data_IF_803325132896
#
_entry.id   IF_803325132896
#
_cell.length_a   1.000
_cell.length_b   1.000
_cell.length_c   1.000
_cell.angle_alpha   90.00
_cell.angle_beta   90.00
_cell.angle_gamma   90.00
#
_symmetry.space_group_name_H-M   'P 1'
#
loop_
_entity.id
_entity.type
_entity.pdbx_description
1 polymer ?
#
# COMPACT_ATOMS: atom_id res chain seq x y z
N UNK A 1 -12.45 10.38 15.42
CA UNK A 1 -12.24 9.74 14.89
C UNK A 1 -12.12 9.19 14.01
N UNK A 2 -11.52 10.08 12.99
CA UNK A 2 -11.92 10.23 11.44
C UNK A 2 -10.71 10.35 10.50
N UNK A 3 -9.57 10.66 11.14
CA UNK A 3 -8.15 10.55 10.29
C UNK A 3 -7.55 9.27 9.80
N UNK A 4 -8.00 8.20 10.40
CA UNK A 4 -7.44 7.00 9.92
C UNK A 4 -7.90 6.50 8.46
N UNK A 5 -9.75 6.82 8.11
CA UNK A 5 -10.07 6.43 7.03
C UNK A 5 -9.33 7.34 5.64
N UNK A 6 -9.07 8.58 6.46
CA UNK A 6 -8.80 9.48 5.25
C UNK A 6 -7.31 9.08 4.88
N UNK A 7 -6.31 8.53 5.67
CA UNK A 7 -5.04 8.09 5.86
C UNK A 7 -4.71 7.38 4.98
N UNK A 8 -5.73 6.55 5.07
CA UNK A 8 -5.63 4.76 3.98
C UNK A 8 -5.85 5.20 2.84
N UNK A 9 -6.89 6.24 2.40
CA UNK A 9 -7.52 6.20 1.56
C UNK A 9 -6.60 6.83 0.71
N UNK A 10 -5.81 7.81 0.83
CA UNK A 10 -4.80 8.75 0.20
C UNK A 10 -3.69 7.57 -0.15
N UNK A 11 -3.02 6.47 0.97
CA UNK A 11 -2.20 5.92 1.02
C UNK A 11 -2.62 4.75 -0.56
N UNK A 12 -3.73 4.60 -0.61
CA UNK A 12 -4.35 3.20 -1.45
C UNK A 12 -4.13 4.09 -2.94
N UNK A 13 -4.37 5.54 -2.81
CA UNK A 13 -4.67 6.32 -4.18
C UNK A 13 -3.66 6.82 -4.79
N UNK A 14 -2.53 6.61 -3.40
CA UNK A 14 -1.31 7.54 -4.16
C UNK A 14 -0.50 5.75 -4.87
N UNK A 15 -0.75 4.18 -4.28
CA UNK A 15 -0.27 3.62 -4.39
C UNK A 15 -0.82 3.28 -5.94
N UNK A 16 -2.33 3.58 -6.17
CA UNK A 16 -1.94 3.08 -7.55
C UNK A 16 -1.79 3.78 -8.40
N UNK A 17 -2.00 4.90 -8.12
CA UNK A 17 -1.12 6.18 -9.05
C UNK A 17 0.59 5.86 -9.80
N UNK A 18 1.35 5.20 -8.17
CA UNK A 18 2.21 5.07 -8.80
C UNK A 18 2.55 4.00 -9.58
N UNK A 19 1.79 2.99 -9.88
CA UNK A 19 1.13 1.45 -10.33
C UNK A 19 1.31 1.75 -11.53
N UNK A 20 0.12 2.79 -11.74
CA UNK A 20 -0.24 3.07 -13.08
C UNK A 20 1.04 3.92 -14.13
N UNK A 21 1.66 4.48 -13.19
CA UNK A 21 2.90 5.38 -13.98
C UNK A 21 3.68 4.19 -14.37
N UNK A 22 4.35 3.65 -13.25
CA UNK A 22 4.73 2.10 -13.52
C UNK A 22 4.58 1.23 -14.46
N UNK A 23 3.55 0.68 -14.99
CA UNK A 23 3.17 0.05 -15.87
C UNK A 23 3.29 0.69 -17.12
N UNK A 24 2.63 1.93 -17.36
CA UNK A 24 3.39 2.59 -18.75
C UNK A 24 4.72 3.05 -19.12
N UNK A 25 5.75 3.17 -17.78
CA UNK A 25 6.66 3.41 -17.69
C UNK A 25 7.70 1.67 -18.76
N UNK A 26 7.05 0.98 -18.18
CA UNK A 26 7.44 -0.35 -18.38
C UNK A 26 7.10 -0.58 -19.82
N UNK A 27 5.88 -0.49 -20.37
CA UNK A 27 5.43 -0.34 -21.74
C UNK A 27 6.26 0.36 -22.72
N UNK A 28 6.15 1.41 -22.59
CA UNK A 28 7.05 2.55 -23.56
C UNK A 28 8.68 2.37 -23.01
N UNK A 29 9.01 1.36 -22.75
CA UNK A 29 10.39 0.86 -22.00
C UNK A 29 11.22 0.27 -23.39
N UNK A 30 12.00 0.59 -24.21
CA UNK A 30 12.96 -0.12 -25.02
C UNK A 30 14.11 -0.33 -24.96
N UNK A 31 14.80 -0.06 -23.20
CA UNK A 31 16.16 -0.22 -22.92
C UNK A 31 15.70 -1.38 -21.45
N UNK A 32 16.28 -2.51 -21.14
CA UNK A 32 15.78 -3.67 -20.00
C UNK A 32 16.62 -2.59 -18.48
N UNK A 33 17.55 -2.01 -18.54
CA UNK A 33 17.47 -0.94 -17.40
C UNK A 33 16.68 0.01 -17.09
N UNK A 34 16.20 0.56 -18.34
CA UNK A 34 14.66 0.95 -18.29
C UNK A 34 13.48 0.88 -17.40
N UNK A 35 13.39 -0.65 -17.75
CA UNK A 35 12.29 -1.26 -17.65
C UNK A 35 12.23 -1.59 -16.04
N UNK A 36 13.81 -2.28 -15.58
CA UNK A 36 14.31 -2.39 -14.49
C UNK A 36 14.22 -1.41 -13.48
N UNK A 37 14.16 -0.02 -14.01
CA UNK A 37 14.25 1.33 -13.12
C UNK A 37 12.49 1.78 -12.82
N UNK A 38 11.33 1.48 -13.79
CA UNK A 38 10.39 1.26 -13.72
C UNK A 38 9.53 -0.01 -12.66
N UNK A 39 10.36 -1.38 -12.68
CA UNK A 39 10.18 -2.63 -12.17
C UNK A 39 10.25 -1.99 -10.51
N UNK A 40 11.33 -1.50 -9.97
CA UNK A 40 12.05 -1.10 -8.39
C UNK A 40 10.87 -0.05 -8.04
N UNK A 41 10.35 0.95 -8.83
CA UNK A 41 9.22 2.06 -8.81
C UNK A 41 7.91 0.99 -8.58
N UNK A 42 7.49 0.21 -9.05
CA UNK A 42 6.24 -0.34 -9.41
C UNK A 42 6.46 -1.57 -7.67
N UNK A 43 7.36 -2.15 -7.61
CA UNK A 43 7.60 -2.64 -6.63
C UNK A 43 7.46 -1.98 -5.29
N UNK A 44 8.01 -0.73 -5.14
CA UNK A 44 7.69 -0.10 -4.19
C UNK A 44 6.24 0.62 -3.72
N UNK A 45 5.52 0.55 -4.79
CA UNK A 45 4.55 1.05 -4.39
C UNK A 45 3.53 -0.12 -3.91
N UNK A 46 3.61 -1.59 -4.88
CA UNK A 46 2.85 -2.77 -3.63
C UNK A 46 3.66 -2.64 -2.38
N UNK A 47 4.88 -2.52 -2.09
CA UNK A 47 5.33 -2.53 -1.02
C UNK A 47 4.93 -1.68 -0.17
N UNK A 48 4.57 -0.36 -0.26
CA UNK A 48 3.89 0.48 0.88
C UNK A 48 2.34 -0.11 0.75
N UNK A 49 1.46 -0.64 -0.02
CA UNK A 49 0.27 -0.53 -0.31
C UNK A 49 0.31 -2.12 0.93
N UNK A 50 1.14 -3.24 1.04
CA UNK A 50 1.71 -4.28 1.44
C UNK A 50 1.20 -4.42 2.85
N UNK A 51 2.55 -2.77 3.59
CA UNK A 51 2.78 -2.58 4.84
C UNK A 51 0.98 -1.80 5.17
N UNK A 52 0.50 -1.23 4.22
CA UNK A 52 -0.85 -0.40 4.73
C UNK A 52 -1.87 -1.53 5.30
N UNK A 53 -1.47 -2.49 3.90
CA UNK A 53 -2.79 -3.62 4.47
C UNK A 53 -2.31 -4.11 5.96
N UNK A 54 -0.59 -4.64 6.29
CA UNK A 54 -0.61 -5.09 7.24
C UNK A 54 -0.76 -4.11 9.02
N UNK A 55 -0.68 -3.11 8.74
CA UNK A 55 -1.21 -2.56 9.65
C UNK A 55 -2.52 -2.27 9.48
N UNK A 56 -3.22 -2.13 8.87
CA UNK A 56 -4.94 -2.30 9.04
C UNK A 56 -5.27 -3.84 9.40
N UNK A 57 -4.43 -4.72 9.09
CA UNK A 57 -4.73 -5.83 9.60
C UNK A 57 -4.45 -5.90 11.35
N UNK A 58 -3.10 -5.41 11.85
CA UNK A 58 -2.79 -5.71 13.11
C UNK A 58 -3.64 -4.77 14.19
N UNK A 59 -4.26 -3.93 13.57
CA UNK A 59 -5.09 -2.77 14.49
C UNK A 59 -6.35 -3.19 14.77
N UNK A 60 -6.58 -4.33 13.52
CA UNK A 60 -8.48 -5.12 14.02
C UNK A 60 -7.80 -6.62 14.76
N UNK A 61 -6.97 -6.73 14.85
CA UNK A 61 -6.67 -7.95 16.18
C UNK A 61 -6.78 -7.34 16.94
N UNK A 62 -5.94 -5.59 17.51
CA UNK A 62 -5.60 -5.31 18.98
C UNK A 62 -7.33 -5.24 19.29
N UNK A 63 -7.94 -4.61 17.97
CA UNK A 63 -9.05 -3.91 18.95
C UNK A 63 -10.26 -5.09 19.17
N UNK A 64 -10.14 -6.18 18.70
CA UNK A 64 -10.67 -7.60 18.93
C UNK A 64 -10.13 -8.42 20.65
N UNK A 65 -8.80 -8.17 20.86
CA UNK A 65 -8.22 -8.13 22.02
C UNK A 65 -8.67 -7.20 23.12
N UNK A 66 -8.40 -6.10 22.89
CA UNK A 66 -9.54 -5.15 23.79
C UNK A 66 -10.70 -5.41 24.23
N UNK A 67 -11.45 -6.07 23.28
CA UNK A 67 -12.96 -6.16 23.25
C UNK A 67 -13.13 -7.68 24.38
N UNK A 68 -12.62 -8.29 24.12
CA UNK A 68 -12.53 -9.76 25.00
C UNK A 68 -12.15 -9.37 26.27
N UNK A 69 -11.27 -8.80 26.57
CA UNK A 69 -10.88 -8.23 27.73
C UNK A 69 -11.19 -7.27 28.69
N UNK A 70 -12.26 -6.93 28.08
CA UNK A 70 -13.11 -6.16 28.49
C UNK A 70 -14.37 -6.96 29.20
N UNK A 71 -14.84 -8.01 28.80
CA UNK A 71 -15.83 -8.75 29.26
C UNK A 71 -15.09 -9.90 29.93
N UNK A 72 -14.02 -10.20 30.03
CA UNK A 72 -13.53 -11.23 31.22
C UNK A 72 -12.69 -10.65 32.09
#
# INVERSE_FOLDING_TARGET
>A
MRGWSMMLEHELVLSAFFFSIGIYGLITSRNMVRALMCLELILNAVNLNFVTFSDFFDSRQLKEKETFSRFL
#
